data_IF_974156778486
#
_entry.id   IF_974156778486
#
_cell.length_a   1.000
_cell.length_b   1.000
_cell.length_c   1.000
_cell.angle_alpha   90.00
_cell.angle_beta   90.00
_cell.angle_gamma   90.00
#
_symmetry.space_group_name_H-M   'P 1'
#
loop_
_entity.id
_entity.type
_entity.pdbx_description
1 polymer ?
#
# COMPACT_ATOMS: atom_id res chain seq x y z
N UNK A 1 -30.95 -18.13 15.76
CA UNK A 1 -30.54 -18.18 14.03
C UNK A 1 -31.02 -16.85 13.60
N UNK A 2 -30.39 -15.36 13.17
CA UNK A 2 -30.57 -14.33 12.27
C UNK A 2 -29.75 -14.36 11.73
N UNK A 3 -30.36 -14.40 10.06
CA UNK A 3 -29.68 -14.14 9.15
C UNK A 3 -30.11 -12.21 8.70
N UNK A 4 -28.87 -11.64 8.51
CA UNK A 4 -28.66 -10.68 7.20
C UNK A 4 -27.67 -10.23 6.68
N UNK A 5 -28.00 -10.56 5.39
CA UNK A 5 -26.89 -10.97 4.02
C UNK A 5 -27.46 -8.85 3.72
N UNK A 6 -25.96 -8.41 2.77
CA UNK A 6 -25.74 -7.90 2.06
C UNK A 6 -26.10 -6.30 1.94
N UNK A 7 -25.10 -5.65 0.78
CA UNK A 7 -25.56 -3.99 0.31
C UNK A 7 -24.99 -2.86 0.79
N UNK A 8 -23.89 -3.18 0.27
CA UNK A 8 -23.09 -1.57 -0.43
C UNK A 8 -24.06 -0.50 -0.24
N UNK A 9 -23.70 0.62 0.56
CA UNK A 9 -24.02 2.22 -0.03
C UNK A 9 -23.04 2.93 -0.38
N UNK A 10 -22.99 2.81 -2.16
CA UNK A 10 -22.48 4.07 -2.80
C UNK A 10 -22.83 5.45 -1.99
N UNK A 11 -22.48 6.35 -1.47
CA UNK A 11 -23.02 8.01 -1.64
C UNK A 11 -22.23 8.52 -2.50
N UNK A 12 -22.45 8.66 -3.64
CA UNK A 12 -22.40 10.01 -4.70
C UNK A 12 -23.23 10.73 -4.41
N UNK A 13 -22.12 11.90 -3.57
CA UNK A 13 -23.01 13.24 -3.46
C UNK A 13 -23.70 14.33 -4.61
N UNK A 14 -24.54 13.67 -5.32
CA UNK A 14 -24.94 15.27 -5.95
C UNK A 14 -24.77 16.23 -5.56
N UNK A 15 -25.18 17.08 -6.69
CA UNK A 15 -24.76 18.68 -6.43
C UNK A 15 -26.30 19.51 -6.31
N UNK A 16 -26.39 20.27 -5.47
CA UNK A 16 -27.06 21.67 -5.87
C UNK A 16 -26.96 22.96 -5.29
N UNK A 17 -26.66 23.98 -6.01
CA UNK A 17 -27.01 25.24 -5.85
C UNK A 17 -26.67 26.38 -4.81
N UNK A 18 -25.50 27.33 -5.03
CA UNK A 18 -25.58 28.72 -4.49
C UNK A 18 -24.65 29.52 -5.45
N UNK A 19 -24.73 30.09 -6.15
CA UNK A 19 -25.85 31.59 -6.88
C UNK A 19 -25.22 32.30 -6.08
N UNK A 20 -24.69 33.13 -6.53
CA UNK A 20 -24.13 34.97 -5.93
C UNK A 20 -23.38 35.35 -7.15
N UNK A 21 -23.95 35.93 -8.34
CA UNK A 21 -23.35 37.19 -8.76
C UNK A 21 -22.50 38.44 -7.90
N UNK A 22 -21.28 38.87 -8.76
CA UNK A 22 -20.42 40.11 -8.40
C UNK A 22 -19.87 40.30 -10.22
N UNK A 23 -20.48 41.57 -10.47
CA UNK A 23 -19.91 42.07 -11.39
C UNK A 23 -18.81 43.28 -12.01
N UNK A 24 -18.49 43.44 -13.10
CA UNK A 24 -17.63 44.59 -13.69
C UNK A 24 -16.40 44.36 -14.21
N UNK A 25 -16.42 44.26 -15.30
CA UNK A 25 -14.27 44.99 -15.80
C UNK A 25 -14.52 44.29 -17.61
N UNK A 26 -14.84 45.14 -18.44
CA UNK A 26 -14.47 45.08 -20.10
C UNK A 26 -14.20 44.59 -20.75
N UNK A 27 -14.60 44.31 -21.44
CA UNK A 27 -14.10 43.65 -22.91
C UNK A 27 -12.90 44.34 -23.78
N UNK A 28 -11.77 43.49 -24.36
CA UNK A 28 -11.08 44.21 -25.42
C UNK A 28 -10.48 42.67 -25.73
N UNK A 29 -10.90 42.77 -26.99
CA UNK A 29 -10.33 41.97 -28.55
C UNK A 29 -8.82 41.62 -28.38
N UNK A 30 -8.14 40.67 -27.83
CA UNK A 30 -6.59 40.22 -28.89
C UNK A 30 -7.13 38.41 -29.12
N UNK A 31 -6.80 38.86 -30.25
CA UNK A 31 -6.75 37.31 -31.12
C UNK A 31 -6.14 36.12 -30.36
N UNK A 32 -6.49 35.01 -30.06
CA UNK A 32 -5.76 33.77 -29.55
C UNK A 32 -6.63 32.45 -30.10
N UNK A 33 -6.38 32.32 -30.77
CA UNK A 33 -6.91 30.57 -31.59
C UNK A 33 -5.86 29.61 -30.80
N UNK A 34 -6.51 29.24 -29.60
CA UNK A 34 -6.07 27.99 -29.14
C UNK A 34 -7.25 27.27 -28.47
N UNK A 35 -7.69 26.00 -28.33
CA UNK A 35 -9.04 25.46 -28.98
C UNK A 35 -10.16 25.44 -27.83
N UNK A 36 -11.69 25.36 -28.11
CA UNK A 36 -12.73 25.59 -27.67
C UNK A 36 -12.37 23.85 -26.63
N UNK A 37 -12.39 23.74 -25.66
CA UNK A 37 -12.92 22.36 -24.97
C UNK A 37 -13.93 22.07 -25.92
N UNK A 38 -13.94 21.06 -26.04
CA UNK A 38 -14.71 20.66 -27.02
C UNK A 38 -15.68 19.50 -26.13
N UNK A 39 -16.48 19.74 -25.42
CA UNK A 39 -17.41 18.59 -24.72
C UNK A 39 -17.94 17.74 -25.45
N UNK A 40 -17.28 16.46 -24.92
CA UNK A 40 -18.40 15.56 -26.17
C UNK A 40 -19.59 15.43 -26.33
N UNK A 41 -20.16 16.05 -27.57
CA UNK A 41 -21.56 16.27 -27.90
C UNK A 41 -22.45 15.34 -27.77
N UNK A 42 -21.57 13.83 -27.72
CA UNK A 42 -22.16 12.53 -27.58
C UNK A 42 -21.92 11.48 -27.13
N UNK A 43 -22.48 10.08 -26.32
CA UNK A 43 -22.08 9.53 -25.30
C UNK A 43 -20.84 8.50 -26.45
N UNK A 44 -20.95 8.33 -27.89
CA UNK A 44 -19.89 7.77 -28.56
C UNK A 44 -18.62 8.31 -28.77
N UNK A 45 -18.81 10.10 -28.94
CA UNK A 45 -17.61 10.72 -28.60
C UNK A 45 -16.72 10.41 -27.53
N UNK A 46 -17.42 10.42 -26.43
CA UNK A 46 -16.67 10.43 -24.94
C UNK A 46 -15.98 9.17 -24.75
N UNK A 47 -16.84 8.14 -25.51
CA UNK A 47 -16.13 6.47 -25.57
C UNK A 47 -15.12 6.84 -26.30
N UNK A 48 -15.10 7.56 -27.90
CA UNK A 48 -14.26 7.53 -28.69
C UNK A 48 -12.81 8.36 -27.64
N UNK A 49 -12.84 9.56 -27.17
CA UNK A 49 -11.99 9.79 -26.31
C UNK A 49 -11.48 9.23 -25.49
N UNK A 50 -12.00 9.03 -24.71
CA UNK A 50 -11.69 7.48 -23.51
C UNK A 50 -11.07 6.78 -24.08
N UNK A 51 -10.64 5.91 -24.92
CA UNK A 51 -9.68 4.96 -25.74
C UNK A 51 -9.13 5.50 -26.54
N UNK A 52 -8.97 6.57 -26.70
CA UNK A 52 -8.08 7.41 -27.53
C UNK A 52 -7.15 7.76 -26.45
N UNK A 53 -7.61 8.35 -25.27
CA UNK A 53 -6.76 8.56 -24.04
C UNK A 53 -6.29 7.37 -23.55
N UNK A 54 -6.84 6.12 -23.27
CA UNK A 54 -6.26 5.07 -23.10
C UNK A 54 -5.12 4.10 -23.82
N UNK A 55 -5.36 4.44 -24.99
CA UNK A 55 -4.66 4.43 -26.43
C UNK A 55 -3.19 5.47 -26.08
N UNK A 56 -3.33 6.11 -26.10
CA UNK A 56 -1.79 7.22 -25.55
C UNK A 56 -1.20 6.93 -24.53
N UNK A 57 -2.02 6.40 -23.30
CA UNK A 57 -0.98 5.43 -22.47
C UNK A 57 -0.39 4.55 -22.81
N UNK A 58 -1.19 3.55 -23.32
CA UNK A 58 -0.13 2.64 -23.85
C UNK A 58 0.73 2.51 -24.64
N UNK A 59 1.00 3.54 -25.94
CA UNK A 59 1.65 3.99 -26.93
C UNK A 59 2.69 4.67 -26.29
N UNK A 60 2.62 5.29 -25.00
CA UNK A 60 3.89 6.17 -24.38
C UNK A 60 4.30 4.92 -23.17
N UNK A 61 4.06 3.80 -23.14
CA UNK A 61 4.80 2.81 -22.63
C UNK A 61 5.54 1.92 -23.00
N UNK A 62 5.53 1.44 -24.33
CA UNK A 62 6.49 1.14 -25.40
C UNK A 62 7.94 1.58 -25.47
N UNK A 63 8.39 2.55 -24.73
CA UNK A 63 9.99 3.46 -24.44
C UNK A 63 10.37 3.34 -23.15
N UNK A 64 9.58 2.92 -22.31
CA UNK A 64 10.32 2.89 -20.57
C UNK A 64 10.10 1.98 -19.97
N UNK A 65 10.72 1.24 -19.61
CA UNK A 65 11.61 0.02 -18.61
C UNK A 65 11.43 1.29 -17.23
N UNK A 66 10.27 1.80 -17.13
CA UNK A 66 10.12 2.27 -15.93
C UNK A 66 9.17 1.36 -14.98
N UNK A 67 10.12 0.81 -13.87
CA UNK A 67 9.95 0.36 -12.78
C UNK A 67 9.41 1.44 -11.56
N UNK A 68 8.26 0.83 -11.88
CA UNK A 68 6.76 1.85 -11.19
C UNK A 68 7.26 1.77 -9.82
N UNK A 69 8.35 2.71 -8.48
CA UNK A 69 8.26 2.48 -7.67
C UNK A 69 7.26 3.04 -6.95
N UNK A 70 7.03 2.07 -5.43
CA UNK A 70 5.97 1.72 -5.03
C UNK A 70 5.33 3.15 -4.08
N UNK A 71 4.47 3.63 -3.75
CA UNK A 71 4.61 4.70 -3.04
C UNK A 71 5.18 4.27 -1.97
N UNK A 72 4.75 5.54 -1.16
CA UNK A 72 5.27 5.09 0.76
C UNK A 72 4.18 4.22 1.04
N UNK A 73 3.07 4.33 0.90
CA UNK A 73 2.24 3.82 1.24
C UNK A 73 1.95 2.22 0.73
N UNK A 74 1.81 2.35 -0.40
CA UNK A 74 2.41 0.70 -1.26
C UNK A 74 3.63 0.13 -1.23
N UNK A 75 4.46 0.62 -0.56
CA UNK A 75 5.77 -0.03 -0.10
C UNK A 75 5.44 -0.43 1.64
N UNK A 76 5.19 0.09 2.11
CA UNK A 76 4.39 -0.03 3.64
C UNK A 76 3.24 -1.28 3.77
N UNK A 77 2.60 -1.11 2.94
CA UNK A 77 1.09 -2.23 2.65
C UNK A 77 1.87 -3.86 2.42
N UNK A 78 3.08 -3.75 1.26
CA UNK A 78 3.53 -4.94 0.75
C UNK A 78 4.66 -5.34 1.86
N UNK A 79 5.44 -4.17 2.66
CA UNK A 79 5.99 -4.87 4.03
C UNK A 79 5.23 -5.59 5.18
N UNK A 80 3.90 -4.75 5.15
CA UNK A 80 2.91 -5.53 6.35
C UNK A 80 2.71 -7.14 5.57
N UNK A 81 2.42 -7.19 4.79
CA UNK A 81 2.41 -8.72 4.10
C UNK A 81 3.25 -9.40 4.18
N UNK A 82 4.60 -9.20 4.14
CA UNK A 82 5.86 -10.34 4.28
C UNK A 82 5.89 -10.21 5.69
N UNK A 83 5.79 -9.27 6.60
CA UNK A 83 6.13 -9.41 7.80
C UNK A 83 4.69 -10.44 8.45
N UNK A 84 3.38 -10.70 7.72
CA UNK A 84 2.29 -11.71 7.91
C UNK A 84 2.72 -12.83 7.77
N UNK A 85 3.82 -12.94 6.73
CA UNK A 85 4.01 -14.15 5.86
C UNK A 85 4.96 -14.84 6.79
N UNK A 86 6.27 -13.87 7.20
CA UNK A 86 7.34 -14.53 8.06
C UNK A 86 6.90 -14.31 9.38
N UNK A 87 5.81 -13.42 9.81
CA UNK A 87 5.29 -14.24 11.25
C UNK A 87 4.32 -15.57 11.62
N UNK A 88 3.61 -16.14 10.61
CA UNK A 88 3.21 -17.32 9.91
C UNK A 88 4.87 -18.58 10.32
N UNK A 89 5.21 -18.52 9.83
CA UNK A 89 6.87 -19.27 9.46
C UNK A 89 7.85 -18.99 10.96
N UNK A 90 7.95 -17.87 11.50
CA UNK A 90 7.91 -17.98 13.41
C UNK A 90 6.69 -18.59 13.46
N UNK A 91 5.92 -18.57 13.62
CA UNK A 91 4.69 -19.02 14.43
C UNK A 91 4.97 -20.66 14.23
N UNK A 92 5.01 -20.90 12.83
CA UNK A 92 5.38 -22.46 13.08
C UNK A 92 6.77 -22.92 13.89
N UNK A 93 7.70 -22.17 13.49
CA UNK A 93 8.91 -22.53 14.39
C UNK A 93 9.07 -22.92 15.66
N UNK A 94 8.02 -21.55 16.22
CA UNK A 94 8.16 -22.21 17.81
C UNK A 94 7.19 -22.43 18.30
N UNK A 95 6.02 -23.34 17.45
CA UNK A 95 5.07 -24.16 17.65
C UNK A 95 6.15 -25.48 17.66
N UNK A 96 7.34 -25.94 16.75
CA UNK A 96 7.71 -27.04 16.03
C UNK A 96 9.07 -26.79 17.26
N UNK A 97 9.97 -25.68 18.05
CA UNK A 97 10.70 -25.63 18.63
C UNK A 97 10.53 -26.37 20.11
N UNK A 98 9.11 -25.57 20.76
CA UNK A 98 8.39 -26.22 21.97
C UNK A 98 9.26 -25.39 23.27
N UNK A 99 8.92 -26.15 24.18
CA UNK A 99 10.08 -26.32 25.23
C UNK A 99 11.23 -26.85 25.15
N UNK A 100 11.84 -27.33 24.13
CA UNK A 100 13.08 -27.80 23.49
C UNK A 100 14.35 -26.76 24.30
N UNK A 101 14.97 -27.64 25.48
CA UNK A 101 15.91 -26.99 26.01
C UNK A 101 17.37 -26.56 25.00
N UNK A 102 17.61 -27.67 23.79
CA UNK A 102 18.69 -27.76 23.00
C UNK A 102 17.68 -27.93 21.45
N UNK A 103 17.35 -26.71 21.13
CA UNK A 103 17.59 -27.14 19.22
C UNK A 103 18.39 -28.00 18.52
N UNK A 104 17.87 -28.80 17.43
CA UNK A 104 18.48 -29.11 16.77
C UNK A 104 19.63 -28.39 15.87
N UNK A 105 20.49 -28.98 15.41
CA UNK A 105 21.69 -27.66 14.42
C UNK A 105 20.50 -27.53 13.11
N UNK A 106 19.66 -28.26 12.54
CA UNK A 106 18.55 -27.77 11.84
C UNK A 106 17.46 -26.64 12.44
N UNK A 107 17.26 -27.04 13.62
CA UNK A 107 16.53 -25.66 13.88
C UNK A 107 17.16 -24.39 14.23
N UNK A 108 18.36 -24.34 14.55
CA UNK A 108 19.69 -23.45 14.66
C UNK A 108 19.88 -22.63 13.69
N UNK A 109 19.65 -23.37 12.44
CA UNK A 109 20.03 -22.66 11.21
C UNK A 109 18.88 -22.02 11.16
N UNK A 110 17.64 -22.12 10.93
CA UNK A 110 16.72 -21.75 11.11
C UNK A 110 16.23 -20.79 11.60
N UNK A 111 16.68 -20.50 12.88
CA UNK A 111 16.28 -19.68 13.72
C UNK A 111 17.13 -18.66 13.27
N UNK A 112 18.29 -18.65 13.08
CA UNK A 112 19.11 -17.47 12.57
C UNK A 112 18.49 -17.30 11.10
N UNK A 113 18.47 -17.63 10.36
CA UNK A 113 17.32 -17.56 9.03
C UNK A 113 16.58 -16.77 9.56
N UNK A 114 15.69 -16.69 10.45
CA UNK A 114 14.01 -16.06 10.78
C UNK A 114 14.40 -14.57 11.38
N UNK A 115 15.45 -14.59 12.13
CA UNK A 115 15.87 -13.47 12.84
C UNK A 115 16.75 -12.33 11.71
N UNK A 116 17.65 -13.09 10.91
CA UNK A 116 18.29 -12.26 9.61
C UNK A 116 17.03 -11.26 8.99
N UNK A 117 16.10 -12.55 8.71
CA UNK A 117 14.94 -12.15 7.55
C UNK A 117 13.85 -11.28 8.31
N UNK A 118 13.95 -11.10 9.17
CA UNK A 118 13.06 -10.11 10.65
C UNK A 118 13.96 -8.74 10.79
N UNK A 119 15.11 -8.60 10.82
CA UNK A 119 16.05 -8.12 11.13
C UNK A 119 15.85 -6.76 8.97
N UNK A 120 16.68 -7.48 8.62
CA UNK A 120 16.07 -7.10 7.80
C UNK A 120 15.21 -6.19 7.00
N UNK A 121 13.93 -7.28 7.69
CA UNK A 121 12.47 -6.58 7.47
C UNK A 121 12.35 -5.30 8.21
N UNK A 122 12.52 -5.43 9.35
CA UNK A 122 12.65 -3.95 10.39
C UNK A 122 13.44 -3.00 9.45
N UNK A 123 14.48 -3.33 8.99
CA UNK A 123 15.40 -2.03 8.39
C UNK A 123 14.41 -1.36 6.85
N UNK A 124 13.90 -2.32 6.75
CA UNK A 124 12.92 -1.72 5.51
C UNK A 124 11.71 -0.76 5.90
N UNK A 125 11.15 -1.35 6.45
CA UNK A 125 10.30 -0.42 7.61
C UNK A 125 10.18 0.60 7.93
N UNK A 126 11.39 0.94 8.86
CA UNK A 126 12.51 1.98 8.99
C UNK A 126 12.32 3.05 8.17
N UNK A 127 13.19 2.20 6.69
CA UNK A 127 14.00 2.96 5.77
C UNK A 127 12.33 3.64 5.04
N UNK A 128 10.90 3.48 5.42
CA UNK A 128 9.68 3.99 4.90
C UNK A 128 9.63 5.39 5.10
N UNK A 129 9.95 6.32 4.16
CA UNK A 129 9.98 7.55 4.76
C UNK A 129 8.59 8.18 3.97
N UNK A 130 7.25 8.48 5.03
CA UNK A 130 6.38 8.82 4.48
C UNK A 130 5.42 9.52 5.81
N UNK A 131 4.36 10.41 5.35
CA UNK A 131 3.73 11.23 6.01
C UNK A 131 2.95 10.49 6.89
N UNK A 132 2.02 10.99 7.42
CA UNK A 132 0.50 10.14 8.52
C UNK A 132 -0.23 9.71 8.03
N UNK A 133 -0.61 9.29 7.05
CA UNK A 133 -1.03 7.94 6.41
C UNK A 133 -0.45 6.79 6.71
N UNK A 134 1.10 6.97 6.25
CA UNK A 134 2.23 5.76 6.53
C UNK A 134 2.74 5.42 8.12
N UNK A 135 2.70 6.19 9.03
CA UNK A 135 3.00 6.79 9.97
C UNK A 135 2.60 5.85 11.11
N UNK A 136 1.63 5.45 11.38
CA UNK A 136 0.50 4.31 11.65
C UNK A 136 1.16 2.86 11.33
N UNK A 137 0.97 2.65 10.10
CA UNK A 137 1.52 1.21 9.32
C UNK A 137 2.78 0.94 9.70
N UNK A 138 3.78 2.09 9.70
CA UNK A 138 5.51 1.64 10.04
C UNK A 138 5.44 1.16 11.39
N UNK A 139 4.67 1.96 12.40
CA UNK A 139 4.49 2.12 14.39
C UNK A 139 3.51 0.67 14.17
N UNK A 140 3.06 0.06 13.77
CA UNK A 140 2.63 -1.29 13.77
C UNK A 140 3.31 -2.05 13.31
N UNK A 141 3.52 -2.12 11.94
CA UNK A 141 4.46 -3.27 11.83
C UNK A 141 5.98 -3.61 12.54
N UNK A 142 6.71 -2.28 12.22
CA UNK A 142 8.01 -2.43 14.08
C UNK A 142 7.28 -3.11 14.81
N UNK A 143 6.95 -2.61 15.50
CA UNK A 143 6.13 -3.47 16.58
C UNK A 143 6.22 -4.81 16.48
N UNK A 144 5.44 -5.19 15.67
CA UNK A 144 4.76 -6.57 15.30
C UNK A 144 6.25 -7.43 14.85
N UNK A 145 7.23 -6.60 14.20
CA UNK A 145 8.36 -7.46 13.85
C UNK A 145 9.77 -7.24 15.61
N UNK A 146 9.67 -6.69 16.29
CA UNK A 146 10.06 -6.56 17.38
C UNK A 146 9.64 -7.63 18.41
N UNK A 147 7.91 -7.38 18.32
CA UNK A 147 7.48 -9.15 19.13
C UNK A 147 7.87 -10.34 18.62
N UNK A 148 8.13 -10.74 17.59
CA UNK A 148 8.52 -11.72 16.51
C UNK A 148 9.92 -12.15 16.87
N UNK A 149 11.02 -10.96 16.78
CA UNK A 149 12.45 -11.32 17.04
C UNK A 149 12.59 -11.28 18.51
N UNK A 150 12.00 -10.70 19.53
CA UNK A 150 11.93 -10.98 20.87
C UNK A 150 11.20 -12.20 21.20
N UNK A 151 10.46 -12.91 21.05
CA UNK A 151 10.42 -14.51 20.56
C UNK A 151 10.92 -15.64 20.32
N UNK A 152 11.59 -15.65 19.34
CA UNK A 152 12.91 -16.01 19.23
C UNK A 152 14.13 -16.14 19.93
N UNK A 153 14.34 -14.94 20.26
CA UNK A 153 15.41 -14.57 21.40
C UNK A 153 15.13 -15.45 22.50
N UNK A 154 14.01 -15.46 22.78
CA UNK A 154 13.80 -16.27 23.99
C UNK A 154 14.09 -17.76 23.92
N UNK A 155 13.95 -18.12 22.71
CA UNK A 155 13.96 -19.86 22.30
C UNK A 155 15.69 -19.69 22.47
N UNK A 156 16.28 -18.88 22.01
CA UNK A 156 17.61 -18.85 21.75
C UNK A 156 18.48 -18.77 22.69
N UNK A 157 18.43 -17.99 23.68
CA UNK A 157 18.55 -17.52 24.95
C UNK A 157 18.22 -19.04 26.12
N UNK A 158 17.43 -19.82 25.40
CA UNK A 158 17.34 -21.04 26.30
C UNK A 158 16.51 -20.87 27.69
N UNK A 159 15.70 -20.36 27.68
CA UNK A 159 14.81 -20.09 28.76
C UNK A 159 15.58 -20.10 29.80
N UNK A 160 16.07 -19.38 30.73
CA UNK A 160 16.30 -19.26 31.78
C UNK A 160 15.91 -19.15 33.07
N UNK A 161 15.33 -20.23 33.38
CA UNK A 161 14.88 -19.95 34.50
C UNK A 161 15.05 -21.57 35.05
#
# INVERSE_FOLDING_TARGET
>A
MSCALDIGRRTGGDGRNHGRSASTGNPSSRDSTEPRDNFPVNLAQLRALRAEAAEARLAKESNSTASSSLTPLGSILMLARKVDKLGEECYVFLSSAGSSIELSPTQQKELARLMELLTQLQLKIDGVKGDETVRPHRKIQTKRVQSLLSDLEKVSSGSGK
#
